data_IF_841609545772
#
_entry.id   IF_841609545772
#
_cell.length_a   1.000
_cell.length_b   1.000
_cell.length_c   1.000
_cell.angle_alpha   90.00
_cell.angle_beta   90.00
_cell.angle_gamma   90.00
#
_symmetry.space_group_name_H-M   'P 1'
#
loop_
_entity.id
_entity.type
_entity.pdbx_description
1 polymer ?
#
# COMPACT_ATOMS: atom_id res chain seq x y z
N UNK A 1 -2.38 -24.23 8.31
CA UNK A 1 -2.56 -23.31 8.69
C UNK A 1 -3.70 -23.11 7.71
N UNK A 2 -4.33 -22.36 8.29
CA UNK A 2 -6.21 -21.93 7.38
C UNK A 2 -6.26 -21.42 6.06
N UNK A 3 -7.25 -21.87 5.58
CA UNK A 3 -6.70 -21.35 4.16
C UNK A 3 -7.12 -19.73 4.08
N UNK A 4 -8.04 -19.08 4.96
CA UNK A 4 -7.67 -17.56 4.85
C UNK A 4 -6.54 -17.18 5.69
N UNK A 5 -5.82 -17.51 6.61
CA UNK A 5 -4.63 -17.16 6.76
C UNK A 5 -3.38 -17.33 5.48
N UNK A 6 -3.47 -18.46 4.56
CA UNK A 6 -2.58 -18.42 3.08
C UNK A 6 -3.30 -17.43 2.44
N UNK A 7 -4.32 -16.91 1.83
CA UNK A 7 -4.90 -15.84 1.36
C UNK A 7 -4.18 -14.38 1.82
N UNK A 8 -4.26 -14.11 3.40
CA UNK A 8 -3.64 -13.14 3.66
C UNK A 8 -2.01 -13.04 3.85
N UNK A 9 -1.08 -14.20 4.11
CA UNK A 9 -0.04 -14.27 3.92
C UNK A 9 0.37 -14.07 2.22
N UNK A 10 -0.48 -14.56 1.51
CA UNK A 10 0.24 -14.31 -0.35
C UNK A 10 -0.26 -12.79 -0.24
N UNK A 11 -1.11 -12.16 -0.06
CA UNK A 11 -1.57 -10.97 -0.39
C UNK A 11 -0.66 -9.89 0.65
N UNK A 12 -0.03 -10.23 2.12
CA UNK A 12 1.00 -9.77 2.53
C UNK A 12 2.64 -9.55 1.74
N UNK A 13 2.67 -10.67 1.04
CA UNK A 13 3.59 -11.01 0.02
C UNK A 13 3.71 -9.94 -0.92
N UNK A 14 2.62 -9.98 -1.99
CA UNK A 14 2.41 -9.50 -3.21
C UNK A 14 2.49 -8.04 -2.65
N UNK A 15 2.19 -7.45 -1.79
CA UNK A 15 2.29 -5.84 -1.25
C UNK A 15 3.84 -5.33 -1.21
N UNK A 16 4.55 -6.84 0.12
CA UNK A 16 5.94 -6.50 0.27
C UNK A 16 6.59 -6.34 -0.93
N UNK A 17 6.38 -6.81 -2.09
CA UNK A 17 7.44 -7.35 -3.15
C UNK A 17 7.11 -6.56 -4.03
N UNK A 18 6.27 -5.52 -4.14
CA UNK A 18 6.24 -4.27 -5.00
C UNK A 18 6.16 -2.95 -4.37
N UNK A 19 6.52 -3.05 -2.39
CA UNK A 19 6.83 -1.53 -1.35
C UNK A 19 8.08 -1.40 -2.36
N UNK A 20 7.60 0.29 -2.42
CA UNK A 20 9.01 1.42 -2.90
C UNK A 20 9.72 1.72 -1.57
N UNK A 21 8.91 1.61 -0.38
CA UNK A 21 9.77 1.56 1.20
C UNK A 21 11.30 1.14 1.61
N UNK A 22 11.47 -0.28 0.55
CA UNK A 22 12.53 -1.07 0.53
C UNK A 22 13.92 -0.53 -0.13
N UNK A 23 13.35 -0.23 -1.25
CA UNK A 23 14.45 0.18 -1.94
C UNK A 23 14.87 1.62 -2.49
N UNK A 24 13.42 2.21 -2.90
CA UNK A 24 13.90 3.19 -3.44
C UNK A 24 13.90 4.29 -1.93
N UNK A 25 13.21 4.78 -1.50
CA UNK A 25 12.97 5.75 -0.38
C UNK A 25 14.04 5.50 0.32
N UNK A 26 14.91 4.30 0.63
CA UNK A 26 16.70 5.06 1.31
C UNK A 26 16.80 5.88 0.56
N UNK A 27 17.04 5.63 -1.10
CA UNK A 27 17.49 6.73 -1.87
C UNK A 27 17.39 8.06 -1.45
N UNK A 28 15.63 8.28 -1.53
CA UNK A 28 15.88 9.09 -1.21
C UNK A 28 15.70 10.08 -0.06
N UNK A 29 15.96 9.19 0.64
CA UNK A 29 16.50 9.83 2.56
C UNK A 29 17.56 9.68 2.45
N UNK A 30 18.77 9.41 2.13
CA UNK A 30 20.23 9.88 1.38
C UNK A 30 20.36 10.73 0.77
N UNK A 31 19.52 11.53 0.44
CA UNK A 31 20.10 12.27 -0.50
C UNK A 31 20.45 11.75 -2.74
N UNK A 32 20.17 10.93 -2.84
CA UNK A 32 20.67 10.01 -3.87
C UNK A 32 19.75 10.27 -5.20
N UNK A 33 18.35 10.57 -4.51
CA UNK A 33 17.36 10.52 -5.44
C UNK A 33 15.83 11.52 -4.91
N UNK A 34 15.90 12.34 -5.98
CA UNK A 34 14.88 13.25 -5.48
C UNK A 34 13.47 12.44 -5.39
N UNK A 35 12.59 12.88 -4.22
CA UNK A 35 11.44 12.06 -4.26
C UNK A 35 10.60 12.60 -5.08
N UNK A 36 10.64 13.58 -6.12
CA UNK A 36 10.07 13.92 -7.32
C UNK A 36 10.15 13.14 -8.41
N UNK A 37 11.20 12.64 -8.14
CA UNK A 37 11.91 11.83 -9.30
C UNK A 37 10.81 10.98 -10.12
N UNK A 38 11.15 11.16 -11.59
CA UNK A 38 9.55 10.08 -12.33
C UNK A 38 9.63 8.59 -12.46
N UNK A 39 11.03 8.29 -12.10
CA UNK A 39 11.39 6.61 -11.82
C UNK A 39 10.63 6.32 -10.57
N UNK A 40 10.90 7.18 -9.24
CA UNK A 40 9.91 7.02 -7.99
C UNK A 40 8.91 6.68 -7.94
N UNK A 41 8.32 8.01 -8.64
CA UNK A 41 6.54 8.26 -8.95
C UNK A 41 6.01 7.06 -9.73
N UNK A 42 6.06 6.56 -11.11
CA UNK A 42 6.11 5.49 -11.73
C UNK A 42 5.99 3.88 -10.82
N UNK A 43 7.29 3.85 -10.31
CA UNK A 43 6.81 2.93 -9.07
C UNK A 43 6.15 2.74 -7.77
N UNK A 44 5.88 3.96 -7.06
CA UNK A 44 4.25 4.25 -6.41
C UNK A 44 3.32 4.34 -6.73
N UNK A 45 3.33 4.53 -7.97
CA UNK A 45 1.98 4.39 -8.54
C UNK A 45 1.70 3.14 -8.48
N UNK A 46 2.47 2.51 -9.45
CA UNK A 46 2.57 1.02 -9.84
C UNK A 46 2.01 -0.04 -8.24
N UNK A 47 2.57 0.42 -7.20
CA UNK A 47 2.50 0.04 -5.79
C UNK A 47 1.13 0.82 -5.46
N UNK A 48 0.36 1.61 -5.46
CA UNK A 48 -0.97 2.14 -5.20
C UNK A 48 -2.11 1.05 -6.08
N UNK A 49 -1.85 0.53 -7.43
CA UNK A 49 -2.48 -0.16 -8.10
C UNK A 49 -2.43 -1.33 -7.58
N UNK A 50 -1.40 -1.88 -7.65
CA UNK A 50 -1.29 -3.49 -6.92
C UNK A 50 -1.76 -3.63 -5.38
N UNK A 51 -1.66 -2.81 -4.63
CA UNK A 51 -2.23 -2.80 -3.52
C UNK A 51 -3.81 -2.73 -3.28
N UNK A 52 -4.69 -1.60 -4.04
CA UNK A 52 -5.83 -1.73 -4.03
C UNK A 52 -6.45 -2.98 -5.48
N UNK A 53 -5.83 -3.37 -5.67
CA UNK A 53 -5.64 -4.88 -6.53
C UNK A 53 -6.16 -5.96 -5.53
N UNK A 54 -4.61 -5.78 -4.21
CA UNK A 54 -4.51 -6.92 -3.31
C UNK A 54 -6.02 -6.89 -2.46
N UNK A 55 -6.23 -5.42 -2.30
CA UNK A 55 -7.72 -5.40 -1.62
C UNK A 55 -8.75 -5.63 -2.15
N UNK A 56 -9.09 -5.68 -3.34
CA UNK A 56 -10.17 -6.23 -4.05
C UNK A 56 -10.33 -7.89 -4.17
N UNK A 57 -8.78 -8.48 -4.20
CA UNK A 57 -9.38 -10.15 -5.09
C UNK A 57 -8.93 -10.89 -4.09
N UNK A 58 -9.10 -10.59 -3.02
CA UNK A 58 -9.47 -11.75 -1.37
C UNK A 58 -10.27 -11.36 -0.86
N UNK A 59 -11.41 -12.27 -0.46
CA UNK A 59 -12.64 -12.45 0.31
C UNK A 59 -11.23 -12.43 2.20
N UNK A 60 -11.25 -11.26 2.63
CA UNK A 60 -10.42 -10.97 3.73
C UNK A 60 -11.52 -10.55 4.69
N UNK A 61 -11.37 -11.23 6.07
CA UNK A 61 -12.06 -10.65 7.34
C UNK A 61 -11.96 -9.97 7.58
N UNK A 62 -12.57 -8.57 8.52
CA UNK A 62 -12.14 -7.50 9.37
C UNK A 62 -10.83 -7.72 10.24
N UNK A 63 -10.55 -8.71 10.51
CA UNK A 63 -9.25 -8.70 11.25
C UNK A 63 -7.95 -8.64 10.48
N UNK A 64 -8.22 -9.54 9.18
CA UNK A 64 -7.19 -9.49 7.75
C UNK A 64 -7.05 -8.03 7.67
N UNK A 65 -7.66 -7.84 7.30
CA UNK A 65 -7.97 -6.15 6.92
C UNK A 65 -7.30 -5.26 7.62
N UNK A 66 -7.43 -4.98 9.00
CA UNK A 66 -6.43 -4.39 9.62
C UNK A 66 -5.16 -4.16 9.43
N UNK A 67 -4.70 -5.67 9.08
CA UNK A 67 -3.22 -5.88 8.90
C UNK A 67 -2.53 -5.69 7.71
N UNK A 68 -3.91 -5.11 6.79
CA UNK A 68 -3.81 -4.68 5.30
C UNK A 68 -3.84 -3.03 5.13
N UNK A 69 -3.76 -2.65 6.87
CA UNK A 69 -4.38 -0.92 6.64
C UNK A 69 -2.86 -0.48 6.17
N UNK A 70 -3.43 0.07 5.02
CA UNK A 70 -2.42 0.96 3.83
C UNK A 70 -1.58 1.96 4.69
N UNK A 71 -2.78 3.04 5.33
CA UNK A 71 -2.50 4.20 6.32
C UNK A 71 -0.64 4.47 6.75
N UNK A 72 -0.09 3.61 7.64
CA UNK A 72 1.20 3.24 8.27
C UNK A 72 2.17 3.93 6.63
N UNK A 73 1.89 3.00 6.24
CA UNK A 73 2.99 2.81 4.57
C UNK A 73 2.20 3.92 3.79
N UNK A 74 1.58 4.16 3.73
CA UNK A 74 1.22 6.44 2.96
C UNK A 74 2.09 7.21 3.95
N UNK A 75 1.74 7.12 4.82
CA UNK A 75 2.44 8.14 5.51
C UNK A 75 3.67 8.13 6.16
N UNK A 76 4.78 6.83 5.47
CA UNK A 76 5.92 7.10 5.25
C UNK A 76 6.38 7.85 3.75
N UNK A 77 5.91 7.38 3.10
CA UNK A 77 5.66 7.99 1.43
C UNK A 77 5.30 9.49 1.41
N UNK A 78 4.67 10.08 2.19
CA UNK A 78 4.15 11.31 2.55
C UNK A 78 5.52 12.26 2.67
N UNK A 79 5.43 11.84 4.26
CA UNK A 79 6.52 12.29 5.31
C UNK A 79 7.76 12.24 4.25
N UNK A 80 8.19 11.56 3.72
CA UNK A 80 9.52 11.52 2.33
C UNK A 80 9.21 12.68 1.00
N UNK A 81 8.30 13.03 1.19
CA UNK A 81 7.92 13.78 -0.22
C UNK A 81 7.69 13.19 -1.82
N UNK A 82 7.51 11.86 -1.42
CA UNK A 82 6.87 10.79 -2.48
C UNK A 82 5.45 10.95 -2.85
N UNK A 83 4.80 11.31 -2.00
CA UNK A 83 3.28 11.26 -2.60
C UNK A 83 3.09 12.48 -1.15
N UNK A 84 1.34 12.82 -1.84
CA UNK A 84 1.01 13.63 -0.88
C UNK A 84 -0.32 12.74 -0.24
N UNK A 85 -0.84 13.40 1.15
CA UNK A 85 -2.39 12.89 1.21
C UNK A 85 -3.31 13.62 0.45
N UNK A 86 -2.75 14.94 -0.37
CA UNK A 86 -4.11 15.44 -1.49
C UNK A 86 -4.23 14.78 -3.07
N UNK A 87 -3.07 13.84 -3.38
CA UNK A 87 -2.41 13.05 -4.51
C UNK A 87 -3.73 11.96 -4.50
N UNK A 88 -4.75 11.37 -5.82
CA UNK A 88 -5.49 10.54 -5.84
C UNK A 88 -5.40 9.55 -5.96
N UNK A 89 -4.57 8.58 -5.98
CA UNK A 89 -4.14 7.37 -5.47
C UNK A 89 -4.27 7.10 -3.96
N UNK A 90 -3.88 8.21 -3.22
CA UNK A 90 -3.72 8.06 -1.92
C UNK A 90 -5.08 8.10 -0.92
N UNK A 91 -5.37 9.40 -1.80
CA UNK A 91 -7.21 9.44 -1.33
C UNK A 91 -8.61 7.96 -1.79
N UNK A 92 -7.64 7.70 -2.83
CA UNK A 92 -8.56 6.49 -3.18
C UNK A 92 -7.97 5.37 -2.83
N UNK A 93 -7.01 4.63 -2.46
CA UNK A 93 -6.20 3.57 -2.05
C UNK A 93 -7.26 4.00 -0.25
N UNK A 94 -7.31 5.04 0.50
CA UNK A 94 -7.75 4.85 1.83
C UNK A 94 -9.35 4.90 1.72
N UNK A 95 -9.72 5.33 0.61
CA UNK A 95 -10.98 5.40 0.86
C UNK A 95 -11.70 3.51 0.43
N UNK A 96 -11.16 3.05 -0.40
CA UNK A 96 -11.16 1.54 -0.94
C UNK A 96 -10.94 0.68 1.12
N UNK A 97 -9.71 1.04 0.93
CA UNK A 97 -9.99 0.54 2.19
C UNK A 97 -10.87 0.72 3.07
N UNK A 98 -11.34 1.66 3.65
CA UNK A 98 -12.71 1.94 4.65
C UNK A 98 -13.74 1.19 4.14
N UNK A 99 -13.93 1.29 2.55
CA UNK A 99 -15.19 0.64 2.19
C UNK A 99 -15.04 -0.78 2.66
N UNK A 100 -13.85 -1.55 2.15
CA UNK A 100 -13.51 -2.98 2.62
C UNK A 100 -13.82 -3.54 4.04
N UNK A 101 -13.25 -2.14 4.97
CA UNK A 101 -13.35 -2.84 6.37
C UNK A 101 -14.99 -2.46 6.90
N UNK A 102 -15.87 -1.57 6.14
CA UNK A 102 -17.60 -1.45 6.67
C UNK A 102 -17.95 -2.86 6.23
N UNK A 103 -17.35 -2.99 4.92
CA UNK A 103 -18.28 -4.03 4.34
C UNK A 103 -18.20 -5.52 4.92
N UNK A 104 -16.65 -5.43 5.32
CA UNK A 104 -16.40 -6.77 6.05
C UNK A 104 -17.07 -7.01 7.13
N UNK A 105 -17.94 -8.09 6.88
CA UNK A 105 -18.51 -9.13 8.06
C UNK A 105 -17.77 -8.83 9.40
N UNK A 106 -17.80 -9.11 10.57
CA UNK A 106 -17.15 -9.77 11.90
C UNK A 106 -17.05 -11.46 11.70
#
# INVERSE_FOLDING_TARGET
MDEQDQHLQRAINTIAQSDPLIKLLQQVRLGRMKPNDAGLRAVTESWLGVYAQVLKSHSLSRSQLVRLDPEPRLGVLVEAGVLSWDHAGTKDLRALFQQMVVAAIA
#
